data_IF_899469301932
#
_entry.id   IF_899469301932
#
_cell.length_a   1.000
_cell.length_b   1.000
_cell.length_c   1.000
_cell.angle_alpha   90.00
_cell.angle_beta   90.00
_cell.angle_gamma   90.00
#
_symmetry.space_group_name_H-M   'P 1'
#
loop_
_entity.id
_entity.type
_entity.pdbx_description
1 polymer ?
#
# COMPACT_ATOMS: atom_id res chain seq x y z
N UNK A 1 -9.71 10.02 19.22
CA UNK A 1 -8.43 10.42 19.83
C UNK A 1 -8.40 11.86 19.92
N UNK A 2 -9.22 12.72 19.38
CA UNK A 2 -9.15 13.77 19.21
C UNK A 2 -9.54 14.71 20.26
N UNK A 3 -10.98 13.92 20.65
CA UNK A 3 -12.00 15.01 21.63
C UNK A 3 -13.30 15.08 20.89
N UNK A 4 -13.18 15.34 19.63
CA UNK A 4 -14.37 15.81 18.94
C UNK A 4 -15.66 14.42 18.30
N UNK A 5 -16.78 15.06 18.54
CA UNK A 5 -17.36 14.25 18.19
C UNK A 5 -17.83 14.15 16.93
N UNK A 6 -17.99 12.98 16.41
CA UNK A 6 -18.64 12.59 14.68
C UNK A 6 -19.62 11.90 14.59
N UNK A 7 -20.47 12.84 13.96
CA UNK A 7 -22.16 11.57 13.96
C UNK A 7 -21.64 10.76 12.75
N UNK A 8 -22.08 9.56 12.84
CA UNK A 8 -22.03 8.61 11.96
C UNK A 8 -23.42 8.07 11.76
N UNK A 9 -23.74 7.76 10.41
CA UNK A 9 -24.97 7.23 9.94
C UNK A 9 -24.64 6.03 9.17
N UNK A 10 -25.97 5.18 9.24
CA UNK A 10 -25.50 4.03 8.30
C UNK A 10 -27.17 3.53 7.61
N UNK A 11 -27.22 3.94 6.39
CA UNK A 11 -28.26 3.66 5.49
C UNK A 11 -28.54 2.45 4.81
N UNK A 12 -29.39 1.46 5.39
CA UNK A 12 -29.74 -0.27 5.23
C UNK A 12 -30.52 -0.28 4.96
N UNK A 13 -30.43 -1.25 4.17
CA UNK A 13 -32.35 -2.12 3.57
C UNK A 13 -32.88 -2.35 5.15
N UNK A 14 -34.31 -2.52 4.94
CA UNK A 14 -35.03 -2.55 6.42
C UNK A 14 -34.86 -4.56 6.66
N UNK A 15 -34.89 -5.37 5.86
CA UNK A 15 -34.46 -6.50 6.43
C UNK A 15 -33.21 -6.65 6.96
N UNK A 16 -32.11 -6.03 6.02
CA UNK A 16 -30.38 -6.23 6.90
C UNK A 16 -30.28 -5.19 8.00
N UNK A 17 -31.60 -4.77 8.87
CA UNK A 17 -31.22 -4.24 10.01
C UNK A 17 -30.05 -4.86 11.30
N UNK A 18 -30.47 -6.11 11.33
CA UNK A 18 -29.64 -6.91 12.19
C UNK A 18 -27.99 -6.70 11.93
N UNK A 19 -27.78 -7.37 10.52
CA UNK A 19 -26.06 -7.34 10.54
C UNK A 19 -25.46 -5.83 9.74
N UNK A 20 -26.95 -5.19 9.50
CA UNK A 20 -26.00 -3.36 10.11
C UNK A 20 -25.88 -2.94 11.20
N UNK A 21 -26.17 -3.55 12.19
CA UNK A 21 -26.07 -3.17 13.79
C UNK A 21 -24.27 -3.99 14.31
N UNK A 22 -24.58 -4.86 13.52
CA UNK A 22 -23.24 -5.63 13.68
C UNK A 22 -21.88 -4.68 13.49
N UNK A 23 -22.26 -4.17 11.86
CA UNK A 23 -21.07 -3.73 11.24
C UNK A 23 -21.00 -2.56 11.46
N UNK A 24 -21.66 -1.69 11.80
CA UNK A 24 -22.11 -0.47 12.47
C UNK A 24 -20.88 -0.14 14.02
N UNK A 25 -21.26 -1.32 14.39
CA UNK A 25 -20.16 -1.50 15.88
C UNK A 25 -18.88 -1.54 14.88
N UNK A 26 -18.48 -1.88 14.04
CA UNK A 26 -16.94 -2.15 14.13
C UNK A 26 -16.26 0.04 13.26
N UNK A 27 -16.93 0.49 13.26
CA UNK A 27 -16.95 1.64 12.71
C UNK A 27 -15.81 2.38 13.79
N UNK A 28 -16.43 2.81 14.84
CA UNK A 28 -15.59 3.88 15.85
C UNK A 28 -14.20 3.41 15.59
N UNK A 29 -14.06 1.75 15.71
CA UNK A 29 -12.49 1.30 15.36
C UNK A 29 -11.69 1.41 14.34
N UNK A 30 -12.29 1.60 13.00
CA UNK A 30 -12.04 1.67 12.09
C UNK A 30 -11.70 3.25 11.86
N UNK A 31 -12.82 4.36 12.55
CA UNK A 31 -11.97 5.33 12.41
C UNK A 31 -10.73 5.88 13.21
N UNK A 32 -10.95 5.26 14.44
CA UNK A 32 -10.23 5.34 15.68
C UNK A 32 -8.42 4.99 15.06
N UNK A 33 -8.25 4.13 14.44
CA UNK A 33 -7.12 3.48 13.88
C UNK A 33 -6.52 4.65 12.61
N UNK A 34 -7.58 5.30 11.61
CA UNK A 34 -7.26 6.21 10.69
C UNK A 34 -6.91 7.42 11.49
N UNK A 35 -7.48 7.63 12.10
CA UNK A 35 -6.98 9.22 12.85
C UNK A 35 -5.74 8.96 13.61
N UNK A 36 -5.59 7.95 14.16
CA UNK A 36 -4.12 7.54 15.02
C UNK A 36 -2.90 7.53 14.17
N UNK A 37 -3.08 6.99 13.02
CA UNK A 37 -2.21 6.69 11.58
C UNK A 37 -1.61 7.58 11.07
N UNK A 38 -2.67 8.64 10.52
CA UNK A 38 -2.57 9.49 9.54
C UNK A 38 -3.08 10.83 9.98
N UNK A 39 -4.11 11.05 10.84
CA UNK A 39 -4.72 12.24 11.49
C UNK A 39 -6.02 12.44 11.63
N UNK A 40 -6.73 13.78 11.93
CA UNK A 40 -8.07 13.81 12.11
C UNK A 40 -9.16 13.57 11.29
N UNK A 41 -10.06 12.74 11.48
CA UNK A 41 -11.42 12.58 10.19
C UNK A 41 -11.28 14.07 9.47
N UNK A 42 -11.25 13.97 7.86
CA UNK A 42 -10.89 15.49 7.20
C UNK A 42 -12.05 15.82 7.22
N UNK A 43 -13.46 15.49 7.56
CA UNK A 43 -14.76 16.29 7.42
C UNK A 43 -15.62 16.23 8.53
N UNK A 44 -14.76 16.51 9.67
CA UNK A 44 -15.18 16.78 11.04
C UNK A 44 -16.51 17.29 11.72
N UNK A 45 -16.52 18.44 10.88
CA UNK A 45 -17.85 19.30 10.99
C UNK A 45 -19.22 18.46 9.93
N UNK A 46 -19.21 17.36 9.41
CA UNK A 46 -20.42 16.72 8.82
C UNK A 46 -20.39 15.73 8.73
N UNK A 47 -20.58 14.19 8.22
CA UNK A 47 -21.00 13.28 9.23
C UNK A 47 -19.87 11.84 8.36
N UNK A 48 -20.00 10.58 8.95
CA UNK A 48 -19.48 10.18 8.41
C UNK A 48 -20.70 8.72 8.14
N UNK A 49 -20.99 8.52 6.79
CA UNK A 49 -22.01 7.69 6.31
C UNK A 49 -21.48 6.78 5.56
N UNK A 50 -22.62 6.10 5.78
CA UNK A 50 -22.42 4.83 4.72
C UNK A 50 -23.90 4.73 4.27
N UNK A 51 -23.99 4.59 2.93
CA UNK A 51 -25.53 3.71 2.11
C UNK A 51 -24.96 2.66 1.50
N UNK A 52 -26.21 1.67 1.80
CA UNK A 52 -26.52 0.01 0.97
C UNK A 52 -26.49 0.36 -0.25
N UNK A 53 -25.80 -0.47 -1.12
CA UNK A 53 -26.09 -0.15 -2.36
C UNK A 53 -25.81 -2.02 -2.98
N UNK A 54 -26.62 -2.12 -4.76
CA UNK A 54 -26.45 -3.03 -4.92
C UNK A 54 -24.89 -3.70 -5.76
N UNK A 55 -24.12 -2.43 -5.94
CA UNK A 55 -22.70 -2.19 -6.69
C UNK A 55 -21.40 -2.59 -5.24
N UNK A 56 -20.40 -2.98 -5.39
CA UNK A 56 -19.34 -3.66 -4.42
C UNK A 56 -18.85 -2.07 -3.10
N UNK A 57 -18.64 -1.45 -3.64
CA UNK A 57 -18.46 0.14 -2.89
C UNK A 57 -17.77 1.75 -3.81
N UNK A 58 -17.76 2.01 -3.23
CA UNK A 58 -17.32 3.26 -3.53
C UNK A 58 -17.49 4.50 -2.80
N UNK A 59 -16.17 5.72 -2.81
CA UNK A 59 -15.58 6.33 -1.86
C UNK A 59 -16.35 7.64 -2.14
N UNK A 60 -17.57 7.65 -2.10
CA UNK A 60 -18.87 8.69 -1.93
C UNK A 60 -18.15 9.99 -0.56
N UNK A 61 -17.33 10.92 -1.06
CA UNK A 61 -17.03 11.95 -0.17
C UNK A 61 -17.84 11.92 1.18
N UNK A 62 -18.26 11.26 2.81
CA UNK A 62 -18.83 11.40 3.90
C UNK A 62 -20.59 10.72 3.78
N UNK A 63 -20.61 10.25 2.61
CA UNK A 63 -21.18 9.08 2.18
C UNK A 63 -21.31 7.49 1.51
N UNK A 64 -20.05 6.69 1.77
CA UNK A 64 -19.85 5.69 1.09
C UNK A 64 -20.66 4.91 0.90
N UNK A 65 -20.46 3.94 -0.53
CA UNK A 65 -21.04 3.21 -1.04
C UNK A 65 -21.09 1.87 -0.34
N UNK A 66 -21.93 1.06 -0.05
CA UNK A 66 -21.39 -0.55 0.78
C UNK A 66 -22.55 -1.46 -0.08
N UNK A 67 -21.87 -2.62 -0.34
CA UNK A 67 -22.04 -3.92 -1.44
C UNK A 67 -21.73 -4.90 -0.87
N UNK A 68 -20.59 -5.27 0.61
CA UNK A 68 -20.31 -6.63 0.73
C UNK A 68 -20.77 -7.08 1.56
N UNK A 69 -22.04 -7.13 1.47
CA UNK A 69 -23.08 -8.20 2.05
C UNK A 69 -22.90 -8.44 3.31
N UNK A 70 -22.57 -7.90 4.25
CA UNK A 70 -21.59 -8.18 5.59
C UNK A 70 -20.71 -8.87 5.83
N UNK A 71 -19.93 -9.17 4.57
CA UNK A 71 -19.17 -10.26 5.03
C UNK A 71 -17.92 -10.01 5.64
N UNK A 72 -17.18 -10.34 6.47
CA UNK A 72 -15.96 -10.11 6.97
C UNK A 72 -15.02 -11.10 5.99
N UNK A 73 -14.08 -10.50 6.47
CA UNK A 73 -12.16 -11.14 5.25
C UNK A 73 -11.92 -12.64 6.85
N UNK A 74 -10.66 -12.46 6.18
CA UNK A 74 -10.07 -13.80 7.28
C UNK A 74 -9.16 -12.72 8.30
N UNK A 75 -9.45 -11.53 8.39
CA UNK A 75 -8.82 -11.16 9.90
C UNK A 75 -10.11 -10.42 10.67
N UNK A 76 -11.11 -10.97 10.28
CA UNK A 76 -13.07 -10.75 10.97
C UNK A 76 -12.79 -9.14 11.20
N UNK A 77 -13.15 -8.31 10.24
CA UNK A 77 -13.22 -7.38 9.81
C UNK A 77 -14.24 -7.12 8.30
N UNK A 78 -14.89 -6.11 8.27
CA UNK A 78 -15.07 -5.84 6.83
C UNK A 78 -14.14 -5.02 6.01
N UNK A 79 -13.19 -5.94 5.23
CA UNK A 79 -12.25 -5.08 4.34
C UNK A 79 -12.91 -3.76 3.45
N UNK A 80 -14.17 -4.07 2.61
CA UNK A 80 -14.51 -3.01 1.98
C UNK A 80 -15.02 -1.83 2.65
N UNK A 81 -15.57 -2.07 3.82
CA UNK A 81 -15.99 -0.63 4.71
C UNK A 81 -14.87 0.15 4.78
N UNK A 82 -13.49 -1.20 5.39
CA UNK A 82 -12.52 -0.33 6.26
C UNK A 82 -11.52 0.33 4.13
N UNK A 83 -11.67 -0.03 3.49
CA UNK A 83 -11.35 0.58 2.38
C UNK A 83 -11.54 1.86 1.84
N UNK A 84 -13.22 2.25 1.95
CA UNK A 84 -14.11 3.05 1.48
C UNK A 84 -13.62 4.10 2.82
N UNK A 85 -13.51 3.55 3.62
CA UNK A 85 -13.14 4.42 5.05
C UNK A 85 -11.79 5.29 4.53
N UNK A 86 -10.85 4.41 4.06
CA UNK A 86 -9.29 5.28 3.95
C UNK A 86 -9.71 5.77 2.86
N UNK A 87 -10.39 6.18 2.02
CA UNK A 87 -10.62 7.45 0.91
C UNK A 87 -11.20 8.64 1.56
N UNK A 88 -11.53 8.50 2.38
CA UNK A 88 -12.20 10.02 2.89
C UNK A 88 -10.75 10.67 3.23
N UNK A 89 -9.47 10.20 3.30
CA UNK A 89 -8.03 10.18 3.83
C UNK A 89 -7.55 10.93 2.00
N UNK A 90 -7.49 9.57 1.23
CA UNK A 90 -7.01 9.19 0.32
C UNK A 90 -7.80 8.91 -0.85
N UNK A 91 -8.45 10.17 -1.17
CA UNK A 91 -9.75 9.99 -2.81
C UNK A 91 -10.41 11.48 -2.72
N UNK A 92 -10.93 11.92 -0.72
CA UNK A 92 -11.50 12.89 -0.89
C UNK A 92 -11.10 14.10 -0.30
N UNK A 93 -10.30 13.69 0.99
CA UNK A 93 -9.38 14.97 1.02
C UNK A 93 -7.92 15.20 0.45
N UNK A 94 -7.52 14.31 0.12
CA UNK A 94 -6.32 14.40 -0.83
C UNK A 94 -6.92 13.49 -2.07
N UNK A 95 -6.64 14.18 -2.84
CA UNK A 95 -7.43 14.21 -4.95
C UNK A 95 -5.74 14.00 -5.52
N UNK A 96 -5.91 13.02 -6.53
CA UNK A 96 -5.15 13.65 -7.80
C UNK A 96 -5.50 14.21 -9.13
N UNK A 97 -4.85 14.99 -9.58
CA UNK A 97 -4.87 15.78 -10.32
C UNK A 97 -4.97 15.23 -11.69
N UNK A 98 -4.59 14.24 -11.87
CA UNK A 98 -4.85 13.47 -12.92
C UNK A 98 -4.92 12.14 -12.89
N UNK A 99 -5.98 11.07 -13.58
CA UNK A 99 -6.06 9.42 -13.49
C UNK A 99 -5.05 9.01 -14.04
N UNK A 100 -3.72 9.52 -13.83
CA UNK A 100 -2.26 8.15 -14.63
C UNK A 100 -1.91 8.59 -12.36
N UNK A 101 -2.08 9.70 -11.52
CA UNK A 101 -1.82 9.46 -10.28
C UNK A 101 -2.36 8.53 -9.42
N UNK A 102 -3.69 8.13 -9.72
CA UNK A 102 -4.68 6.65 -9.12
C UNK A 102 -3.98 5.97 -8.12
N UNK A 103 -2.74 5.47 -8.30
CA UNK A 103 -2.24 4.94 -7.19
C UNK A 103 -2.24 5.23 -5.34
N UNK A 104 -2.15 6.93 -5.92
CA UNK A 104 -2.04 7.82 -4.48
C UNK A 104 -4.03 7.46 -3.42
N UNK A 105 -4.61 7.37 -4.29
CA UNK A 105 -5.30 7.06 -3.74
C UNK A 105 -5.84 4.81 -3.65
N UNK A 106 -5.92 4.36 -4.41
CA UNK A 106 -5.65 3.28 -4.46
C UNK A 106 -4.88 2.30 -3.43
N UNK A 107 -3.35 3.21 -3.66
CA UNK A 107 -2.41 2.55 -3.11
C UNK A 107 -2.44 2.74 -1.90
N UNK A 108 -2.61 3.62 -1.26
CA UNK A 108 -2.30 4.37 0.51
C UNK A 108 -3.94 3.62 0.76
N UNK A 109 -5.12 3.59 0.36
CA UNK A 109 -6.11 2.52 0.88
C UNK A 109 -6.17 0.99 1.21
N UNK A 110 -5.45 0.72 0.00
CA UNK A 110 -4.68 -0.18 0.01
C UNK A 110 -3.64 -0.92 1.47
N UNK A 111 -3.01 0.16 1.61
CA UNK A 111 -1.91 0.20 2.46
C UNK A 111 -2.46 -0.07 3.89
N UNK A 112 -3.51 0.84 4.33
CA UNK A 112 -4.57 0.81 5.67
C UNK A 112 -4.75 -0.59 5.48
N UNK A 113 -5.25 -1.54 4.52
CA UNK A 113 -5.73 -2.93 5.28
C UNK A 113 -4.62 -3.88 5.75
N UNK A 114 -2.99 -4.13 4.97
CA UNK A 114 -1.98 -4.82 6.13
C UNK A 114 -2.21 -4.15 7.85
N UNK A 115 -2.14 -2.28 7.90
CA UNK A 115 -1.93 -1.66 9.21
C UNK A 115 -3.09 -1.83 9.98
N UNK A 116 -4.13 -1.79 9.13
CA UNK A 116 -5.64 -2.36 10.33
C UNK A 116 -5.47 -3.77 10.67
N UNK A 117 -5.06 -4.99 9.97
CA UNK A 117 -4.56 -6.05 10.27
C UNK A 117 -3.85 -6.42 11.35
N UNK A 118 -2.32 -5.14 10.76
CA UNK A 118 -1.64 -5.24 12.49
C UNK A 118 -1.82 -4.46 13.51
N UNK A 119 -2.99 -3.99 13.53
CA UNK A 119 -3.27 -3.33 14.20
C UNK A 119 -4.30 -4.07 15.08
N UNK A 120 -4.99 -4.79 15.05
CA UNK A 120 -5.96 -5.72 15.43
C UNK A 120 -5.61 -7.28 16.05
N UNK A 121 -4.44 -7.55 14.83
CA UNK A 121 -3.91 -9.00 15.47
C UNK A 121 -2.13 -8.50 15.61
N UNK A 122 -1.27 -8.04 15.14
CA UNK A 122 -0.23 -7.51 15.43
C UNK A 122 0.42 -7.77 13.75
N UNK A 123 1.63 -8.20 14.13
CA UNK A 123 2.71 -8.46 12.66
C UNK A 123 2.80 -9.05 12.14
N UNK A 124 2.20 -10.29 12.35
CA UNK A 124 1.86 -12.12 11.67
C UNK A 124 0.35 -11.48 10.83
N UNK A 125 -0.54 -10.58 11.19
CA UNK A 125 -1.39 -10.40 10.46
C UNK A 125 -1.13 -9.35 9.27
N UNK A 126 -0.11 -8.65 9.66
CA UNK A 126 0.16 -7.42 8.83
C UNK A 126 0.91 -7.87 7.65
N UNK A 127 1.87 -9.26 7.73
CA UNK A 127 2.71 -9.74 6.96
C UNK A 127 1.82 -10.73 6.12
N UNK A 128 0.88 -11.54 6.62
CA UNK A 128 -0.15 -12.17 5.80
C UNK A 128 -1.23 -11.52 4.79
N UNK A 129 -1.21 -10.61 5.38
CA UNK A 129 -2.24 -9.69 4.09
C UNK A 129 -1.07 -9.18 3.35
N UNK A 130 -0.01 -8.48 3.69
CA UNK A 130 0.84 -8.65 3.02
C UNK A 130 1.31 -9.10 2.12
N UNK A 131 1.53 -10.50 2.01
CA UNK A 131 1.53 -11.84 1.05
C UNK A 131 0.53 -11.64 0.39
N UNK A 132 -0.71 -12.19 0.52
CA UNK A 132 -2.06 -11.92 -0.19
C UNK A 132 -2.11 -10.86 -1.28
N UNK A 133 -1.30 -9.74 -0.83
CA UNK A 133 -1.51 -8.90 -1.58
C UNK A 133 -0.36 -8.80 -2.78
N UNK A 134 0.79 -9.40 -2.35
CA UNK A 134 2.12 -9.82 -3.30
C UNK A 134 1.58 -10.41 -4.64
N UNK A 135 0.56 -11.93 -4.11
CA UNK A 135 0.24 -12.64 -5.45
C UNK A 135 -0.91 -11.92 -6.17
N UNK A 136 -1.21 -10.74 -6.12
CA UNK A 136 -2.01 -10.32 -7.07
C UNK A 136 -0.99 -9.50 -8.03
N UNK A 137 0.03 -8.51 -7.66
CA UNK A 137 0.86 -7.86 -8.55
C UNK A 137 1.47 -8.33 -9.58
N UNK A 138 0.94 -7.58 -10.79
CA UNK A 138 1.12 -8.15 -12.18
C UNK A 138 2.67 -7.53 -12.90
N UNK A 139 2.39 -6.17 -12.48
CA UNK A 139 3.81 -5.27 -13.15
C UNK A 139 4.21 -5.13 -14.64
N UNK A 140 2.84 -5.71 -15.23
CA UNK A 140 2.77 -5.16 -16.85
C UNK A 140 3.12 -3.99 -17.42
N UNK A 141 2.78 -2.54 -16.64
CA UNK A 141 2.99 -1.36 -16.86
C UNK A 141 3.40 -0.42 -16.00
N UNK A 142 3.90 0.75 -15.79
CA UNK A 142 4.16 1.24 -14.38
C UNK A 142 3.23 2.09 -14.22
N UNK A 143 3.15 2.28 -12.76
CA UNK A 143 2.10 2.53 -11.87
C UNK A 143 1.82 4.18 -12.45
N UNK A 144 2.60 4.72 -12.83
CA UNK A 144 2.96 6.58 -13.10
C UNK A 144 3.72 6.76 -14.99
N UNK A 145 2.73 6.59 -16.14
CA UNK A 145 3.56 7.33 -17.05
C UNK A 145 3.93 8.12 -17.89
N UNK A 146 3.39 9.47 -16.68
CA UNK A 146 3.73 10.68 -16.72
C UNK A 146 2.78 11.14 -18.36
N UNK A 147 1.97 10.20 -18.64
CA UNK A 147 0.91 11.05 -19.83
C UNK A 147 -0.87 10.97 -19.53
N UNK A 148 -1.45 11.96 -19.85
CA UNK A 148 -2.87 11.91 -19.06
C UNK A 148 -2.96 10.46 -19.48
N UNK A 149 -4.13 10.32 -18.84
CA UNK A 149 -4.90 8.81 -19.17
C UNK A 149 -6.47 8.87 -18.54
N UNK A 150 -7.46 8.44 -19.32
CA UNK A 150 -8.47 8.02 -19.41
C UNK A 150 -9.16 7.42 -18.15
N UNK A 151 -9.92 7.59 -17.51
CA UNK A 151 -10.27 6.30 -16.26
C UNK A 151 -10.18 4.78 -16.54
N UNK A 152 -10.79 4.43 -17.75
CA UNK A 152 -10.72 2.70 -18.33
C UNK A 152 -9.07 2.15 -18.33
N UNK A 153 -8.18 3.39 -18.77
CA UNK A 153 -7.15 3.51 -19.62
C UNK A 153 -6.03 2.58 -17.98
N UNK A 154 -6.41 3.47 -17.05
CA UNK A 154 -6.04 3.06 -15.76
C UNK A 154 -6.40 2.28 -15.08
N UNK A 155 -7.60 1.48 -15.28
CA UNK A 155 -7.95 0.29 -14.33
C UNK A 155 -7.90 -0.96 -15.28
N UNK A 156 -7.67 -1.36 -16.53
CA UNK A 156 -7.10 -1.85 -17.48
C UNK A 156 -5.43 -2.29 -17.66
N UNK A 157 -5.22 -3.99 -17.24
CA UNK A 157 -3.93 -4.43 -17.76
C UNK A 157 -3.34 -3.96 -18.96
N UNK A 158 -4.22 -4.14 -19.98
CA UNK A 158 -4.10 -4.00 -21.62
C UNK A 158 -3.63 -2.28 -21.73
N UNK A 159 -3.75 -1.71 -21.24
CA UNK A 159 -3.76 -0.12 -21.53
C UNK A 159 -3.36 0.78 -20.41
N UNK A 160 -2.81 -0.11 -19.00
CA UNK A 160 -2.13 0.35 -17.92
C UNK A 160 -1.90 -0.06 -16.63
N UNK A 161 -1.87 0.00 -15.55
CA UNK A 161 -1.49 -0.79 -14.20
C UNK A 161 -2.07 -1.69 -13.68
N UNK A 162 -3.99 -1.20 -14.00
CA UNK A 162 -4.72 -2.17 -13.74
C UNK A 162 -5.01 -2.42 -11.71
N UNK A 163 -5.12 -3.46 -11.71
CA UNK A 163 -5.26 -3.71 -10.02
C UNK A 163 -3.38 -3.58 -9.44
N UNK A 164 -2.94 -3.23 -10.41
CA UNK A 164 -1.59 -2.74 -9.84
C UNK A 164 -1.21 -1.45 -8.80
N UNK A 165 -2.48 -0.77 -9.15
CA UNK A 165 -2.41 0.83 -8.88
C UNK A 165 -2.87 0.37 -6.90
N UNK A 166 -3.88 -0.38 -6.67
CA UNK A 166 -3.63 -1.30 -5.37
C UNK A 166 -2.36 -2.02 -4.66
N UNK A 167 -2.43 -3.08 -5.23
CA UNK A 167 -1.48 -3.94 -4.73
C UNK A 167 0.32 -3.80 -4.80
N UNK A 168 0.52 -3.01 -6.17
CA UNK A 168 2.10 -2.70 -6.27
C UNK A 168 1.88 -1.59 -5.29
N UNK A 169 1.04 -0.55 -5.64
CA UNK A 169 1.02 0.76 -4.92
C UNK A 169 0.85 0.36 -3.33
N UNK A 170 0.48 -0.71 -2.60
CA UNK A 170 0.54 -0.70 -1.26
C UNK A 170 1.83 -1.01 -0.71
N UNK A 171 2.65 -2.33 -2.15
CA UNK A 171 3.89 -3.07 -1.63
C UNK A 171 4.93 -2.17 -1.71
N UNK A 172 4.50 -0.78 -2.36
CA UNK A 172 5.63 0.45 -2.75
C UNK A 172 5.61 1.43 -1.24
N UNK A 173 4.58 1.42 -0.58
CA UNK A 173 4.43 1.96 0.36
C UNK A 173 5.11 1.10 1.47
N UNK A 174 5.07 -0.08 1.72
CA UNK A 174 5.74 -0.53 2.83
C UNK A 174 6.79 -0.87 2.39
N UNK A 175 7.35 -0.73 1.16
CA UNK A 175 8.81 -0.81 1.00
C UNK A 175 9.73 0.43 1.38
N UNK A 176 9.13 1.95 0.83
CA UNK A 176 9.28 2.90 1.11
C UNK A 176 9.40 3.28 2.58
N UNK A 177 8.53 2.66 3.33
CA UNK A 177 8.33 2.89 4.61
C UNK A 177 9.31 1.43 5.54
N UNK A 178 9.76 0.85 5.25
CA UNK A 178 11.02 0.49 5.54
C UNK A 178 12.18 0.91 5.49
N UNK A 179 12.57 1.69 4.19
CA UNK A 179 13.70 2.22 3.58
C UNK A 179 13.66 4.07 4.66
N UNK A 180 12.54 4.74 4.88
CA UNK A 180 13.00 5.80 5.85
C UNK A 180 12.72 5.86 7.23
N UNK A 181 12.24 4.84 7.48
CA UNK A 181 11.66 4.20 8.87
C UNK A 181 9.92 4.91 8.88
N UNK A 182 9.04 4.67 9.86
CA UNK A 182 8.26 4.93 10.49
C UNK A 182 7.88 6.23 10.64
N UNK A 183 8.63 6.80 11.35
CA UNK A 183 8.58 8.44 11.72
C UNK A 183 8.41 9.27 10.58
N UNK A 184 9.26 9.20 9.53
CA UNK A 184 9.54 10.08 8.42
C UNK A 184 8.29 9.38 7.12
N UNK A 185 7.92 8.17 7.34
CA UNK A 185 6.47 7.96 6.62
C UNK A 185 5.22 8.32 6.67
N UNK A 186 4.87 8.78 8.30
CA UNK A 186 3.68 9.12 8.57
C UNK A 186 3.96 10.57 8.81
N UNK A 187 5.12 11.31 8.76
CA UNK A 187 4.79 12.49 8.44
C UNK A 187 4.62 12.94 6.65
N UNK A 188 5.47 12.10 6.15
CA UNK A 188 5.09 12.37 4.64
C UNK A 188 3.86 12.17 4.04
N UNK A 189 3.21 10.94 5.01
CA UNK A 189 1.71 10.96 5.03
C UNK A 189 0.77 11.69 5.12
N UNK A 190 1.06 12.43 6.43
CA UNK A 190 0.09 13.45 6.60
C UNK A 190 0.79 14.73 6.21
N UNK A 191 1.94 14.83 5.77
CA UNK A 191 2.44 16.49 5.00
C UNK A 191 1.28 16.08 3.63
N UNK A 192 1.37 14.84 3.05
CA UNK A 192 0.59 14.51 1.71
C UNK A 192 -1.06 15.27 1.84
N UNK A 193 -1.54 14.46 2.74
CA UNK A 193 -3.23 14.81 3.05
C UNK A 193 -3.53 15.78 3.89
N UNK A 194 -2.44 16.52 4.56
CA UNK A 194 -3.24 17.72 5.01
C UNK A 194 -2.35 18.95 4.91
N UNK A 195 -1.05 18.99 4.12
CA UNK A 195 -0.45 20.01 3.83
C UNK A 195 0.19 20.57 5.36
N UNK A 196 0.33 19.61 6.33
CA UNK A 196 0.58 19.49 7.33
C UNK A 196 1.43 18.24 7.89
N UNK A 197 2.66 18.02 9.09
CA UNK A 197 2.91 17.18 9.61
C UNK A 197 2.30 17.16 11.37
N UNK A 198 1.54 18.18 11.63
CA UNK A 198 0.86 17.89 12.60
C UNK A 198 -0.97 18.29 12.54
N UNK A 199 -1.48 17.52 11.65
CA UNK A 199 -3.09 18.21 11.78
C UNK A 199 -3.56 18.18 13.27
N UNK A 200 -4.68 19.25 12.69
CA UNK A 200 -5.47 19.31 14.10
C UNK A 200 -7.61 19.30 13.58
N UNK A 201 -7.67 18.56 14.62
CA UNK A 201 -9.35 18.85 14.44
C UNK A 201 -9.80 20.01 13.51
N UNK A 202 -10.91 19.61 12.67
CA UNK A 202 -11.91 20.67 11.70
C UNK A 202 -12.11 20.39 10.58
N UNK A 203 -12.21 21.00 9.51
CA UNK A 203 -12.57 20.95 8.55
C UNK A 203 -11.56 21.18 7.53
N UNK A 204 -11.36 20.53 6.77
CA UNK A 204 -9.89 20.40 5.46
C UNK A 204 -10.64 21.45 4.32
N UNK A 205 -9.84 22.03 3.68
CA UNK A 205 -9.78 21.98 2.27
C UNK A 205 -9.46 20.86 1.61
N UNK A 206 -9.95 20.13 0.67
CA UNK A 206 -9.28 18.97 -0.37
C UNK A 206 -8.47 19.45 -1.01
N UNK A 207 -7.30 18.78 -1.17
CA UNK A 207 -6.01 19.38 -2.07
C UNK A 207 -5.65 18.37 -3.06
N UNK A 208 -5.19 18.94 -3.61
CA UNK A 208 -4.75 18.04 -5.53
C UNK A 208 -3.01 17.73 -5.45
N UNK A 209 -3.38 16.88 -5.82
CA UNK A 209 -2.06 16.15 -5.65
C UNK A 209 -1.82 15.22 -6.87
N UNK A 210 -0.16 15.04 -6.87
CA UNK A 210 0.47 14.40 -8.04
C UNK A 210 1.26 13.48 -7.35
N UNK A 211 2.01 11.94 -7.89
CA UNK A 211 3.28 11.59 -7.90
C UNK A 211 4.49 12.14 -7.32
N UNK A 212 4.90 13.54 -8.00
CA UNK A 212 5.61 14.34 -7.69
C UNK A 212 5.80 15.08 -6.70
N UNK A 213 4.75 15.56 -6.15
CA UNK A 213 4.57 16.09 -4.82
C UNK A 213 4.61 15.62 -4.04
N UNK A 214 4.25 13.85 -3.96
CA UNK A 214 4.59 13.05 -2.93
C UNK A 214 6.00 12.50 -2.68
N UNK A 215 6.80 12.45 -3.80
CA UNK A 215 8.41 12.33 -4.36
C UNK A 215 8.82 13.38 -3.22
N UNK A 216 8.77 15.01 -3.85
CA UNK A 216 9.06 16.32 -3.24
C UNK A 216 9.05 15.96 -1.39
N UNK A 217 7.90 15.98 -1.48
CA UNK A 217 7.35 15.54 0.34
C UNK A 217 8.56 14.57 1.16
N UNK A 218 8.67 13.77 0.41
CA UNK A 218 9.43 12.16 1.05
C UNK A 218 10.91 12.68 1.26
N UNK A 219 11.59 14.07 0.06
CA UNK A 219 12.62 14.37 -0.39
C UNK A 219 13.45 15.18 0.88
N UNK A 220 12.04 16.35 0.99
CA UNK A 220 11.81 17.16 1.67
C UNK A 220 12.29 16.61 3.20
N UNK A 221 11.40 15.63 3.92
CA UNK A 221 10.84 15.36 4.97
C UNK A 221 12.51 14.11 5.35
N UNK A 222 12.69 13.30 4.34
CA UNK A 222 14.08 12.85 4.97
C UNK A 222 15.41 13.61 4.75
N UNK A 223 15.01 14.85 4.40
CA UNK A 223 16.50 15.68 3.50
C UNK A 223 17.62 14.53 2.39
N UNK A 224 17.34 13.68 1.92
CA UNK A 224 17.85 13.00 1.28
C UNK A 224 17.42 12.75 -0.47
N UNK A 225 17.77 13.12 -1.37
CA UNK A 225 17.32 12.35 -2.69
C UNK A 225 16.78 11.06 -2.76
N UNK A 226 15.28 11.13 -2.72
CA UNK A 226 14.80 9.44 -2.87
C UNK A 226 14.20 9.31 -4.24
N UNK A 227 14.32 10.02 -5.39
CA UNK A 227 13.89 10.04 -6.64
C UNK A 227 14.39 8.73 -7.62
N UNK A 228 15.16 8.27 -7.20
CA UNK A 228 15.82 6.98 -7.31
C UNK A 228 15.05 5.76 -7.26
N UNK A 229 14.37 5.67 -6.04
CA UNK A 229 13.25 4.80 -5.63
C UNK A 229 12.04 4.90 -5.91
N UNK A 230 11.84 6.00 -6.32
CA UNK A 230 10.77 6.09 -7.02
C UNK A 230 10.41 5.91 -8.71
N UNK A 231 11.52 6.47 -9.68
CA UNK A 231 11.97 5.95 -10.65
C UNK A 231 11.93 4.36 -10.90
N UNK A 232 12.11 3.67 -9.92
CA UNK A 232 11.87 2.43 -10.06
C UNK A 232 10.64 1.74 -9.98
N UNK A 233 10.00 2.13 -8.81
CA UNK A 233 8.98 1.77 -8.43
C UNK A 233 7.62 2.26 -9.04
N UNK A 234 7.54 3.94 -9.37
CA UNK A 234 6.37 3.80 -9.81
C UNK A 234 6.61 4.22 -11.47
N UNK A 235 7.92 4.49 -12.10
CA UNK A 235 7.78 4.95 -13.74
C UNK A 235 8.48 3.72 -14.45
N UNK A 236 9.06 2.77 -14.10
CA UNK A 236 8.85 1.34 -14.57
C UNK A 236 8.19 0.32 -14.21
N UNK A 237 7.59 -0.54 -15.21
CA UNK A 237 6.75 -1.65 -15.59
C UNK A 237 7.40 -2.76 -14.09
N UNK A 238 9.08 -3.35 -14.66
CA UNK A 238 9.95 -4.66 -13.77
C UNK A 238 9.57 -4.06 -12.88
N UNK A 239 10.08 -5.12 -12.05
CA UNK A 239 10.10 -5.13 -10.82
C UNK A 239 11.83 -5.29 -10.36
N UNK A 240 12.08 -4.80 -9.34
CA UNK A 240 14.13 -4.83 -9.20
C UNK A 240 14.14 -6.44 -8.84
N UNK A 241 15.52 -6.99 -9.52
CA UNK A 241 15.87 -8.12 -9.35
C UNK A 241 16.86 -8.38 -8.43
N UNK A 242 16.92 -8.81 -7.46
CA UNK A 242 17.99 -9.33 -6.56
C UNK A 242 18.52 -10.54 -6.98
N UNK A 243 19.57 -9.82 -7.64
CA UNK A 243 20.61 -11.30 -8.05
C UNK A 243 21.63 -11.75 -7.26
N UNK A 244 21.38 -13.21 -7.33
CA UNK A 244 22.65 -13.92 -6.27
C UNK A 244 23.39 -15.10 -6.83
N UNK A 245 24.77 -14.96 -6.74
CA UNK A 245 25.67 -15.76 -7.14
C UNK A 245 26.39 -16.27 -6.38
N UNK A 246 25.89 -17.55 -5.72
CA UNK A 246 26.50 -18.31 -4.47
C UNK A 246 27.67 -19.53 -5.26
N UNK A 247 28.65 -19.26 -4.22
CA UNK A 247 29.94 -20.51 -4.71
C UNK A 247 29.69 -20.97 -3.52
N UNK A 248 30.64 -21.93 -3.00
CA UNK A 248 30.97 -23.09 -1.78
C UNK A 248 31.59 -22.00 -0.57
N UNK A 249 32.65 -20.93 -0.99
CA UNK A 249 33.43 -20.14 -0.06
C UNK A 249 32.72 -18.94 -0.16
N UNK A 250 32.03 -18.02 -1.22
CA UNK A 250 31.89 -16.79 -1.31
C UNK A 250 30.12 -16.32 -1.68
N UNK A 251 29.51 -15.60 -1.47
CA UNK A 251 28.20 -15.28 -2.09
C UNK A 251 28.07 -13.47 -2.60
N UNK A 252 27.59 -13.99 -4.03
CA UNK A 252 28.00 -11.95 -4.66
C UNK A 252 26.45 -11.88 -4.61
N UNK A 253 26.07 -10.55 -4.32
CA UNK A 253 24.73 -10.02 -4.24
C UNK A 253 24.63 -8.46 -4.59
N UNK A 254 23.70 -8.60 -5.65
CA UNK A 254 23.53 -7.27 -6.69
C UNK A 254 22.27 -6.82 -7.07
N UNK A 255 21.53 -5.96 -7.39
CA UNK A 255 20.55 -5.32 -8.18
C UNK A 255 20.80 -5.65 -9.31
N UNK A 256 19.57 -6.00 -10.09
CA UNK A 256 19.28 -5.44 -11.63
C UNK A 256 18.18 -4.96 -11.28
N UNK A 257 18.35 -3.76 -12.78
CA UNK A 257 17.09 -3.21 -12.76
C UNK A 257 17.21 -2.62 -13.96
N UNK A 258 15.88 -2.40 -14.54
CA UNK A 258 15.61 -2.51 -15.91
C UNK A 258 16.35 -1.13 -16.34
N UNK A 259 16.85 -0.91 -17.63
CA UNK A 259 17.42 -0.22 -18.44
C UNK A 259 18.53 0.68 -17.50
N UNK A 260 19.28 -0.26 -16.49
CA UNK A 260 20.39 0.25 -15.08
C UNK A 260 19.95 1.34 -14.50
N UNK A 261 19.14 2.00 -14.33
CA UNK A 261 18.62 2.90 -13.52
C UNK A 261 19.71 2.68 -12.14
N UNK A 262 19.83 3.59 -11.41
CA UNK A 262 20.56 3.94 -10.05
C UNK A 262 19.10 3.02 -9.21
N UNK A 263 19.75 2.25 -8.05
CA UNK A 263 18.98 1.76 -7.05
C UNK A 263 19.47 1.78 -5.68
N UNK A 264 19.33 2.32 -4.80
CA UNK A 264 19.98 2.09 -3.65
C UNK A 264 19.67 1.36 -2.50
N UNK A 265 18.75 0.51 -2.96
CA UNK A 265 17.98 -0.45 -1.83
C UNK A 265 18.86 -1.28 -0.76
N UNK A 266 19.01 -0.93 0.46
CA UNK A 266 19.55 -1.82 0.96
C UNK A 266 18.79 -3.01 1.27
N UNK A 267 19.55 -3.93 1.51
CA UNK A 267 18.72 -5.59 1.64
C UNK A 267 19.42 -6.28 2.98
N UNK A 268 18.53 -6.61 3.95
CA UNK A 268 18.65 -7.26 4.69
C UNK A 268 19.07 -9.10 4.58
N UNK A 269 20.41 -9.57 5.34
CA UNK A 269 20.56 -10.71 4.63
C UNK A 269 20.85 -11.39 6.25
N UNK A 270 20.47 -12.42 6.08
CA UNK A 270 20.39 -13.80 7.38
C UNK A 270 21.30 -14.13 6.87
N UNK A 271 22.87 -14.56 8.02
CA UNK A 271 23.68 -16.30 7.53
C UNK A 271 23.19 -16.75 9.26
N UNK A 272 22.82 -17.73 9.12
CA UNK A 272 22.77 -18.80 10.11
C UNK A 272 21.83 -18.22 11.38
N UNK A 273 20.68 -17.35 11.09
CA UNK A 273 20.14 -16.26 11.75
C UNK A 273 20.51 -15.17 12.13
N UNK A 274 21.81 -14.85 12.09
CA UNK A 274 22.25 -13.73 12.20
C UNK A 274 22.03 -12.62 10.89
N UNK A 275 21.39 -11.71 11.14
CA UNK A 275 20.50 -10.59 10.21
C UNK A 275 22.00 -9.07 9.88
N UNK A 276 21.78 -8.91 8.66
CA UNK A 276 23.24 -8.10 8.99
C UNK A 276 22.38 -6.97 7.62
N UNK A 277 22.56 -5.86 7.48
CA UNK A 277 22.22 -5.03 5.89
C UNK A 277 23.34 -4.34 5.19
N UNK A 278 23.33 -5.25 4.14
CA UNK A 278 23.23 -4.63 3.01
C UNK A 278 23.35 -3.63 1.93
N UNK A 279 24.19 -2.70 2.08
CA UNK A 279 24.71 -1.39 1.10
C UNK A 279 24.85 -2.16 -0.54
N UNK A 280 23.65 -1.98 -1.04
CA UNK A 280 24.08 -2.84 -2.63
C UNK A 280 23.74 -1.16 -3.81
N UNK A 281 24.68 -0.19 -3.25
CA UNK A 281 25.12 0.85 -4.39
C UNK A 281 25.78 -0.10 -5.40
N UNK A 282 26.39 -0.88 -4.85
CA UNK A 282 27.11 -2.11 -5.54
C UNK A 282 27.32 -3.20 -5.24
N UNK A 283 27.47 -4.57 -6.40
CA UNK A 283 27.54 -5.88 -5.78
C UNK A 283 28.52 -6.11 -4.65
N UNK A 284 27.82 -6.56 -3.61
CA UNK A 284 28.69 -6.92 -2.39
C UNK A 284 29.23 -8.53 -2.77
N UNK A 285 30.22 -8.77 -2.47
CA UNK A 285 30.97 -10.52 -1.82
C UNK A 285 31.15 -10.31 -0.73
N UNK A 286 30.48 -11.74 -0.10
CA UNK A 286 30.62 -12.15 1.05
C UNK A 286 31.23 -13.44 1.32
N UNK A 287 32.29 -13.63 2.53
CA UNK A 287 32.73 -15.11 2.48
C UNK A 287 31.60 -15.97 3.35
N UNK A 288 31.18 -17.23 2.80
CA UNK A 288 30.34 -17.81 3.55
C UNK A 288 31.19 -19.03 3.64
N UNK A 289 30.67 -20.30 4.59
CA UNK A 289 30.78 -21.69 4.40
C UNK A 289 29.94 -22.46 3.27
N UNK A 290 29.88 -23.81 2.90
CA UNK A 290 29.03 -24.15 2.04
C UNK A 290 27.87 -24.54 2.42
N UNK A 291 27.96 -24.82 3.83
CA UNK A 291 26.84 -25.49 4.65
C UNK A 291 26.06 -24.41 5.37
N UNK A 292 26.37 -22.88 5.00
CA UNK A 292 26.08 -21.74 5.78
C UNK A 292 24.32 -21.70 5.12
N UNK A 293 23.25 -21.53 6.20
CA UNK A 293 22.06 -21.38 6.07
C UNK A 293 22.26 -19.62 5.71
N UNK A 294 21.48 -19.20 4.39
CA UNK A 294 21.79 -17.46 3.88
C UNK A 294 20.47 -17.32 3.29
N UNK A 295 19.34 -16.42 4.03
CA UNK A 295 18.62 -15.87 3.45
C UNK A 295 18.24 -14.39 3.33
N UNK A 296 18.37 -13.83 2.10
CA UNK A 296 17.81 -12.34 1.63
C UNK A 296 16.52 -11.91 1.77
N UNK A 297 16.25 -10.60 2.77
CA UNK A 297 15.22 -10.07 2.94
C UNK A 297 14.44 -11.38 3.67
N UNK A 298 14.84 -11.22 4.62
CA UNK A 298 14.17 -12.56 5.92
C UNK A 298 12.75 -12.05 6.21
N UNK A 299 12.79 -10.96 6.35
CA UNK A 299 11.52 -10.21 6.63
C UNK A 299 10.11 -9.66 5.43
N UNK A 300 10.91 -10.08 4.20
CA UNK A 300 9.88 -9.72 3.06
C UNK A 300 10.10 -8.22 2.92
N UNK A 301 10.34 -7.16 3.66
CA UNK A 301 10.65 -5.51 3.45
C UNK A 301 10.66 -5.13 1.72
N UNK A 302 10.90 -6.01 0.84
CA UNK A 302 11.10 -5.19 -0.24
C UNK A 302 10.65 -5.68 -0.93
N UNK A 303 9.83 -5.20 -2.16
CA UNK A 303 8.95 -5.63 -3.27
C UNK A 303 10.03 -5.38 -4.83
N UNK A 304 10.47 -6.50 -4.80
CA UNK A 304 11.09 -7.40 -5.33
C UNK A 304 10.64 -8.47 -6.56
N UNK A 305 11.43 -8.39 -7.76
CA UNK A 305 10.83 -9.96 -8.41
C UNK A 305 11.50 -11.76 -8.17
N UNK A 306 10.03 -11.95 -7.90
CA UNK A 306 10.08 -13.28 -7.42
C UNK A 306 9.42 -14.49 -8.62
N UNK A 307 10.43 -15.28 -8.63
CA UNK A 307 9.96 -16.52 -9.24
C UNK A 307 9.28 -17.55 -8.86
N UNK A 308 9.16 -17.69 -7.77
CA UNK A 308 8.20 -18.59 -6.84
C UNK A 308 6.54 -17.77 -6.94
N UNK A 309 6.61 -16.36 -7.17
CA UNK A 309 5.71 -15.95 -6.87
C UNK A 309 4.46 -15.83 -8.62
N UNK A 310 5.82 -15.75 -9.42
CA UNK A 310 5.33 -15.78 -10.53
C UNK A 310 4.96 -17.09 -11.15
N UNK A 311 5.41 -18.11 -10.21
CA UNK A 311 5.05 -19.79 -10.82
C UNK A 311 3.75 -20.18 -10.13
N UNK A 312 3.64 -19.33 -9.12
CA UNK A 312 2.41 -19.56 -8.38
C UNK A 312 1.15 -18.85 -9.38
N UNK A 313 1.23 -18.09 -9.78
CA UNK A 313 0.21 -16.62 -10.62
C UNK A 313 0.12 -17.45 -11.56
N UNK A 314 1.08 -18.19 -12.22
CA UNK A 314 1.12 -19.00 -13.15
C UNK A 314 -0.08 -20.64 -12.93
N UNK A 315 0.48 -20.93 -12.21
CA UNK A 315 -0.77 -22.23 -11.63
C UNK A 315 -2.06 -22.04 -10.86
N UNK A 316 -1.84 -20.60 -10.72
CA UNK A 316 -3.79 -20.20 -10.10
C UNK A 316 -4.22 -20.03 -11.81
N UNK A 317 -3.69 -19.25 -12.53
CA UNK A 317 -4.79 -19.33 -14.10
C UNK A 317 -5.22 -20.23 -14.99
N UNK A 318 -3.76 -21.39 -14.85
CA UNK A 318 -4.18 -22.82 -15.28
C UNK A 318 -5.37 -23.42 -14.42
N UNK A 319 -5.57 -23.37 -13.15
CA UNK A 319 -6.34 -24.24 -12.49
C UNK A 319 -7.94 -23.58 -12.95
N UNK A 320 -7.56 -21.88 -12.82
CA UNK A 320 -8.96 -20.92 -13.38
C UNK A 320 -9.39 -21.81 -14.82
N UNK A 321 -8.72 -22.21 -15.63
CA UNK A 321 -9.11 -22.19 -17.13
C UNK A 321 -9.66 -23.49 -17.26
N UNK A 322 -9.34 -24.20 -16.24
CA UNK A 322 -9.86 -25.55 -15.95
C UNK A 322 -11.42 -25.65 -15.16
N UNK A 323 -11.93 -24.81 -14.77
CA UNK A 323 -13.30 -24.44 -13.91
C UNK A 323 -14.15 -23.65 -15.60
#
# INVERSE_FOLDING_TARGET
MYGNTLDIQFFHLPERTEKAKILFAEIPEMINFFERMIGPYPFGQEKVGIAETPHLGMEHQTINAYGNEYKKDQFGYDWLMQHEFAHEWFGNQLTNDDWDHMWLHEGFGSYMQPLFAQYLHGDLAYKANLAKQRTGIVSKSPLVSNQVREVEQVYQHDTGPGGDIYTKGSWVLHTLRYLIGDDAFFKATKQLVYGTTDPQPGNFTPVFKNSADFVNIVNTITGKDMSWFFDVYLYQADLPKLVVDRKDDAITVQWEIENNKPFHMPVELSINGKITTLDLTKPVTLAINKMDVVILDPNSKILKYDQHIVDFQNFRKEQSAKK
#
